data_IF_034774631905
#
_entry.id   IF_034774631905
#
_cell.length_a   1.000
_cell.length_b   1.000
_cell.length_c   1.000
_cell.angle_alpha   90.00
_cell.angle_beta   90.00
_cell.angle_gamma   90.00
#
_symmetry.space_group_name_H-M   'P 1'
#
loop_
_entity.id
_entity.type
_entity.pdbx_description
1 polymer ?
#
# COMPACT_ATOMS: atom_id res chain seq x y z
N UNK A 1 2.12 -9.04 20.18
CA UNK A 1 0.70 -9.17 20.14
C UNK A 1 0.54 -9.43 18.54
N UNK A 2 -0.28 -10.80 18.07
CA UNK A 2 -0.48 -10.81 16.55
C UNK A 2 -1.85 -10.66 16.30
N UNK A 3 -2.43 -10.06 15.29
CA UNK A 3 -1.34 -9.65 13.84
C UNK A 3 -0.55 -8.86 13.88
N UNK A 4 0.75 -8.84 13.78
CA UNK A 4 1.80 -8.24 13.68
C UNK A 4 2.25 -7.20 12.12
N UNK A 5 1.71 -6.28 12.24
CA UNK A 5 1.80 -4.98 10.84
C UNK A 5 3.13 -4.18 11.13
N UNK A 6 3.75 -4.12 9.37
CA UNK A 6 5.15 -3.37 8.85
C UNK A 6 4.40 -2.88 8.22
N UNK A 7 4.73 -1.51 8.18
CA UNK A 7 4.84 -0.74 6.74
C UNK A 7 6.07 0.10 6.10
N UNK A 8 7.02 0.17 5.81
CA UNK A 8 8.58 0.81 5.03
C UNK A 8 8.15 1.12 3.62
N UNK A 9 9.20 1.43 3.32
CA UNK A 9 9.75 2.26 2.23
C UNK A 9 10.73 1.45 1.66
N UNK A 10 11.30 1.32 1.53
CA UNK A 10 12.94 -0.12 0.87
C UNK A 10 12.71 0.20 -0.63
N UNK A 11 13.94 0.52 -1.26
CA UNK A 11 14.12 0.50 -2.96
C UNK A 11 13.03 0.62 -3.80
N UNK A 12 13.08 2.04 -3.33
CA UNK A 12 11.49 2.75 -3.99
C UNK A 12 10.19 1.81 -4.00
N UNK A 13 10.05 1.11 -2.96
CA UNK A 13 8.50 0.27 -2.93
C UNK A 13 7.96 0.31 -1.40
N UNK A 14 7.11 0.80 -1.67
CA UNK A 14 6.07 1.03 -0.05
C UNK A 14 5.84 -0.75 -0.54
N UNK A 15 6.36 -1.08 0.93
CA UNK A 15 6.12 -3.08 1.67
C UNK A 15 5.03 -2.80 2.94
N UNK A 16 4.39 -2.85 2.85
CA UNK A 16 2.93 -3.68 3.49
C UNK A 16 2.94 -4.95 3.93
N UNK A 17 3.70 -5.43 5.54
CA UNK A 17 3.20 -6.60 5.86
C UNK A 17 2.55 -7.20 7.15
N UNK A 18 2.04 -7.98 6.44
CA UNK A 18 1.10 -8.83 7.87
C UNK A 18 1.81 -9.90 8.40
N UNK A 19 2.08 -10.01 9.62
CA UNK A 19 2.75 -11.41 10.35
C UNK A 19 1.64 -12.25 11.32
N UNK A 20 1.19 -13.13 10.75
CA UNK A 20 0.82 -14.21 11.30
C UNK A 20 1.20 -15.25 12.29
N UNK A 21 0.97 -16.33 13.44
CA UNK A 21 1.88 -17.11 13.86
C UNK A 21 2.62 -17.90 12.88
N UNK A 22 1.80 -18.08 11.71
CA UNK A 22 2.46 -19.19 10.94
C UNK A 22 3.11 -18.33 9.44
N UNK A 23 2.08 -17.64 9.03
CA UNK A 23 1.68 -17.12 7.75
C UNK A 23 2.33 -15.52 7.60
N UNK A 24 2.65 -15.62 6.57
CA UNK A 24 3.02 -14.09 6.15
C UNK A 24 2.30 -13.39 5.05
N UNK A 25 1.45 -12.11 4.71
CA UNK A 25 1.09 -11.75 3.59
C UNK A 25 1.63 -10.32 3.23
N UNK A 26 2.19 -10.25 2.05
CA UNK A 26 2.92 -8.75 1.41
C UNK A 26 2.23 -8.13 0.56
N UNK A 27 1.83 -6.80 0.57
CA UNK A 27 1.41 -6.38 -0.65
C UNK A 27 2.51 -4.83 -0.99
N UNK A 28 2.75 -5.21 -2.15
CA UNK A 28 4.19 -4.16 -2.58
C UNK A 28 3.50 -2.97 -3.50
N UNK A 29 3.56 -2.01 -3.57
CA UNK A 29 3.53 -0.82 -4.17
C UNK A 29 4.72 -0.17 -4.74
N UNK A 30 4.62 -0.51 -5.90
CA UNK A 30 6.29 0.28 -7.06
C UNK A 30 6.10 1.49 -6.93
N UNK A 31 6.68 2.43 -5.94
CA UNK A 31 6.74 3.94 -6.40
C UNK A 31 7.11 4.87 -8.06
N UNK A 32 7.69 3.92 -8.43
CA UNK A 32 7.83 4.56 -10.15
C UNK A 32 7.31 4.17 -10.72
N UNK A 33 6.50 2.80 -10.29
CA UNK A 33 5.41 2.72 -11.37
C UNK A 33 4.27 3.10 -11.15
N UNK A 34 3.98 3.85 -9.61
CA UNK A 34 3.03 4.05 -9.45
C UNK A 34 2.28 5.68 -9.99
N UNK A 35 1.18 5.66 -11.00
CA UNK A 35 1.00 6.94 -11.71
C UNK A 35 -0.18 7.84 -10.60
N UNK A 36 -0.25 7.39 -9.38
CA UNK A 36 -1.20 8.16 -8.78
C UNK A 36 -2.82 8.01 -9.67
N UNK A 37 -3.39 7.11 -10.36
CA UNK A 37 -4.58 6.73 -10.77
C UNK A 37 -5.94 6.69 -10.00
N UNK A 38 -5.49 6.33 -9.06
CA UNK A 38 -7.03 5.64 -7.94
C UNK A 38 -7.43 4.05 -7.90
N UNK A 39 -6.97 3.40 -9.15
CA UNK A 39 -7.88 2.24 -9.29
C UNK A 39 -7.79 1.17 -8.24
N UNK A 40 -7.11 1.15 -7.88
CA UNK A 40 -6.71 0.16 -6.32
C UNK A 40 -7.52 1.08 -5.17
N UNK A 41 -7.86 2.24 -4.83
CA UNK A 41 -8.59 2.59 -4.21
C UNK A 41 -10.33 2.45 -4.44
N UNK A 42 -10.86 2.79 -5.88
CA UNK A 42 -12.34 2.13 -5.97
C UNK A 42 -12.20 0.88 -5.98
N UNK A 43 -11.14 -0.36 -6.13
CA UNK A 43 -11.12 -1.52 -6.46
C UNK A 43 -11.24 -2.38 -4.99
N UNK A 44 -10.36 -1.44 -3.70
CA UNK A 44 -10.48 -1.79 -2.34
C UNK A 44 -11.70 -2.50 -1.71
N UNK A 45 -12.24 -3.51 -1.73
CA UNK A 45 -13.70 -4.15 -1.13
C UNK A 45 -13.53 -3.18 0.38
N UNK A 46 -12.14 -3.52 1.41
CA UNK A 46 -12.11 -3.10 2.69
C UNK A 46 -11.77 -1.46 2.79
N UNK A 47 -12.05 -1.02 1.77
CA UNK A 47 -11.53 0.64 1.78
C UNK A 47 -10.47 0.80 2.60
N UNK A 48 -9.51 0.00 2.19
CA UNK A 48 -7.97 -0.07 2.83
C UNK A 48 -7.34 0.96 2.21
N UNK A 49 -7.40 1.24 1.04
CA UNK A 49 -6.49 1.97 0.23
C UNK A 49 -7.03 3.46 0.20
N UNK A 50 -6.66 4.70 0.50
CA UNK A 50 -6.76 6.04 0.56
C UNK A 50 -5.47 6.74 -0.51
N UNK A 51 -5.59 8.17 -0.86
CA UNK A 51 -4.79 9.09 -1.43
C UNK A 51 -3.59 9.22 -0.31
N UNK A 52 -2.49 9.20 -0.95
CA UNK A 52 -1.57 9.65 -0.16
C UNK A 52 -1.13 11.48 -0.38
N UNK A 53 0.17 11.95 -0.16
CA UNK A 53 0.07 13.26 -0.56
C UNK A 53 0.58 13.71 -1.73
N UNK A 54 -0.03 13.37 -2.71
CA UNK A 54 0.10 13.22 -4.45
C UNK A 54 1.03 14.49 -4.62
N UNK A 55 0.46 15.66 -3.96
CA UNK A 55 1.00 16.91 -4.58
C UNK A 55 2.45 16.95 -3.90
N UNK A 56 2.80 16.75 -2.67
CA UNK A 56 4.25 16.54 -2.00
C UNK A 56 4.89 15.20 -2.94
N UNK A 57 4.40 14.34 -3.35
CA UNK A 57 5.33 13.33 -3.69
C UNK A 57 5.68 13.38 -5.54
N UNK A 58 4.82 14.36 -6.17
CA UNK A 58 5.01 14.70 -7.80
C UNK A 58 6.32 16.10 -7.25
N UNK A 59 6.04 16.87 -6.60
CA UNK A 59 6.82 18.21 -6.56
C UNK A 59 8.32 17.31 -6.19
N UNK A 60 8.84 16.01 -5.92
CA UNK A 60 10.05 15.69 -4.88
C UNK A 60 10.34 16.24 -3.79
N UNK A 61 9.04 16.15 -2.74
CA UNK A 61 9.23 17.35 -1.40
C UNK A 61 9.00 16.20 -0.53
N UNK A 62 8.18 14.94 -0.64
CA UNK A 62 7.94 13.80 0.30
C UNK A 62 8.56 12.47 -0.44
N UNK A 63 9.35 11.59 0.13
CA UNK A 63 9.87 10.48 -0.28
C UNK A 63 8.85 9.63 0.32
N UNK A 64 7.15 9.37 -0.10
CA UNK A 64 6.45 8.59 0.28
C UNK A 64 5.72 8.42 -0.57
N UNK A 65 4.63 7.22 -0.70
CA UNK A 65 3.77 6.84 -1.50
C UNK A 65 2.92 7.66 -2.08
N UNK A 66 2.44 7.61 -3.23
CA UNK A 66 1.37 7.97 -4.05
C UNK A 66 -0.29 7.75 -3.37
N UNK A 67 -0.18 6.60 -2.55
CA UNK A 67 -1.18 6.21 -2.46
C UNK A 67 -0.63 5.61 -0.62
N UNK A 68 -1.95 5.59 -0.06
CA UNK A 68 -2.06 4.72 1.63
C UNK A 68 -2.59 3.92 1.38
N UNK A 69 -1.82 2.68 2.23
CA UNK A 69 -2.43 1.65 2.84
C UNK A 69 -2.42 1.26 4.28
N UNK A 70 -3.75 1.23 4.99
CA UNK A 70 -3.86 1.03 6.35
C UNK A 70 -3.65 -0.32 6.52
N UNK A 71 -2.86 -1.30 7.05
CA UNK A 71 -2.48 -2.54 7.24
C UNK A 71 -3.49 -2.94 7.92
N UNK A 72 -4.60 -2.53 8.83
CA UNK A 72 -5.40 -3.39 10.04
C UNK A 72 -6.36 -3.39 8.96
N UNK A 73 -6.92 -3.16 8.25
CA UNK A 73 -7.79 -3.13 7.03
C UNK A 73 -8.02 -3.76 5.62
N UNK A 74 -6.45 -3.83 5.37
CA UNK A 74 -6.24 -4.58 4.07
C UNK A 74 -6.16 -6.37 4.72
N UNK A 75 -7.06 -6.78 4.21
CA UNK A 75 -7.28 -8.22 3.75
C UNK A 75 -6.47 -8.89 3.00
N UNK A 76 -5.17 -8.32 2.58
CA UNK A 76 -4.60 -9.36 1.55
C UNK A 76 -5.08 -10.25 0.43
N UNK A 77 -6.06 -9.69 -0.07
CA UNK A 77 -7.31 -10.07 -1.21
C UNK A 77 -6.45 -10.13 -2.65
N UNK A 78 -5.86 -9.17 -2.71
CA UNK A 78 -5.11 -8.78 -3.99
C UNK A 78 -5.71 -8.33 -5.27
N UNK A 79 -7.22 -8.00 -4.85
CA UNK A 79 -7.96 -7.44 -5.81
C UNK A 79 -7.46 -6.02 -6.40
N UNK A 80 -6.73 -5.33 -5.49
CA UNK A 80 -6.14 -4.29 -6.34
C UNK A 80 -4.76 -4.02 -7.06
N UNK A 81 -4.47 -5.52 -7.04
CA UNK A 81 -3.32 -5.38 -7.71
C UNK A 81 -3.40 -6.50 -8.43
N UNK A 82 -4.37 -6.81 -9.15
CA UNK A 82 -5.29 -7.20 -10.34
C UNK A 82 -5.39 -6.51 -11.50
N UNK A 83 -5.73 -5.19 -10.69
CA UNK A 83 -6.46 -4.14 -11.08
C UNK A 83 -5.48 -3.26 -11.68
N UNK A 84 -4.24 -2.66 -10.99
CA UNK A 84 -2.99 -1.99 -11.59
C UNK A 84 -2.35 -2.12 -11.65
#
# INVERSE_FOLDING_TARGET
>A
MLPSYLKKIEDNKLVIEQKLLTTKSNLVVDLDRCTGCGVCIDACPEEAVSEGPLGAVNRGKAQTSKVDVDPKKCSYCGVCTILC
#
